data_IF_155806459223
#
_entry.id   IF_155806459223
#
_cell.length_a   1.000
_cell.length_b   1.000
_cell.length_c   1.000
_cell.angle_alpha   90.00
_cell.angle_beta   90.00
_cell.angle_gamma   90.00
#
_symmetry.space_group_name_H-M   'P 1'
#
loop_
_entity.id
_entity.type
_entity.pdbx_description
1 polymer ?
#
# COMPACT_ATOMS: atom_id res chain seq x y z
N UNK A 1 28.46 2.75 -5.70
CA UNK A 1 27.22 3.79 -5.61
C UNK A 1 26.29 3.12 -5.06
N UNK A 2 25.54 2.81 -3.53
CA UNK A 2 24.21 1.82 -3.36
C UNK A 2 23.30 2.78 -4.19
N UNK A 3 21.78 2.08 -4.59
CA UNK A 3 20.96 2.60 -5.43
C UNK A 3 20.37 3.53 -4.37
N UNK A 4 19.77 4.39 -4.44
CA UNK A 4 19.10 5.35 -3.54
C UNK A 4 17.43 5.28 -3.57
N UNK A 5 16.93 3.98 -4.68
CA UNK A 5 15.76 3.84 -5.15
C UNK A 5 15.55 2.88 -5.26
N UNK A 6 14.47 1.66 -5.02
CA UNK A 6 13.99 0.54 -5.26
C UNK A 6 12.69 0.28 -6.16
N UNK A 7 12.58 -0.73 -6.29
CA UNK A 7 10.93 -1.24 -7.44
C UNK A 7 10.17 -1.84 -6.25
N UNK A 8 8.96 -1.35 -6.35
CA UNK A 8 7.49 -2.20 -5.72
C UNK A 8 7.12 -2.71 -7.03
N UNK A 9 7.14 -3.89 -6.62
CA UNK A 9 6.19 -5.03 -7.53
C UNK A 9 4.98 -5.91 -6.92
N UNK A 10 4.19 -6.14 -7.87
CA UNK A 10 2.75 -6.38 -7.85
C UNK A 10 2.06 -7.29 -8.12
N UNK A 11 1.25 -8.44 -7.70
CA UNK A 11 1.18 -9.49 -8.67
C UNK A 11 0.25 -9.43 -9.68
N UNK A 12 0.47 -10.30 -11.06
CA UNK A 12 -0.60 -10.35 -12.26
C UNK A 12 -1.35 -11.35 -12.09
N UNK A 13 -2.41 -11.31 -12.62
CA UNK A 13 -3.49 -12.76 -12.97
C UNK A 13 -2.44 -14.11 -13.27
N UNK A 14 -1.51 -14.29 -14.03
CA UNK A 14 -0.94 -14.81 -14.63
C UNK A 14 0.76 -15.29 -13.30
N UNK A 15 0.53 -14.93 -12.23
CA UNK A 15 1.42 -14.81 -11.13
C UNK A 15 3.00 -14.57 -11.18
N UNK A 16 2.71 -13.79 -12.36
CA UNK A 16 4.04 -12.91 -12.61
C UNK A 16 3.99 -11.22 -11.47
N UNK A 17 5.40 -10.91 -11.28
CA UNK A 17 5.71 -9.95 -10.51
C UNK A 17 5.70 -8.87 -11.59
N UNK A 18 5.07 -7.72 -11.41
CA UNK A 18 4.96 -6.41 -12.59
C UNK A 18 5.55 -5.53 -11.61
N UNK A 19 6.31 -4.49 -12.16
CA UNK A 19 6.77 -3.19 -11.43
C UNK A 19 5.14 -1.77 -11.54
N UNK A 20 5.24 -1.76 -10.35
CA UNK A 20 4.12 -0.89 -9.87
C UNK A 20 4.30 0.41 -9.83
N UNK A 21 5.28 0.62 -8.45
CA UNK A 21 6.21 1.60 -8.28
C UNK A 21 7.79 1.80 -7.95
N UNK A 22 8.17 2.83 -7.30
CA UNK A 22 9.49 3.03 -6.88
C UNK A 22 8.65 3.70 -5.21
N UNK A 23 9.92 3.13 -4.78
CA UNK A 23 10.45 3.49 -3.19
C UNK A 23 11.97 3.79 -3.14
N UNK A 24 12.41 5.03 -2.33
CA UNK A 24 13.10 5.47 -1.73
C UNK A 24 13.58 4.22 -0.75
N UNK A 25 15.01 4.18 -0.53
CA UNK A 25 15.59 3.74 -0.17
C UNK A 25 15.83 3.77 1.29
N UNK A 26 15.92 3.06 3.08
CA UNK A 26 16.24 3.27 3.95
C UNK A 26 17.36 2.16 4.00
N UNK A 27 18.33 2.21 4.93
CA UNK A 27 19.44 1.25 5.36
C UNK A 27 18.59 0.62 6.10
N UNK A 28 17.00 0.46 6.79
CA UNK A 28 16.67 -1.03 7.52
C UNK A 28 16.08 -1.73 5.94
N UNK A 29 16.20 -1.65 4.53
CA UNK A 29 15.59 -2.19 3.67
C UNK A 29 16.36 -3.02 2.81
N UNK A 30 18.50 -2.48 3.17
CA UNK A 30 19.12 -3.19 2.42
C UNK A 30 19.21 -4.42 2.10
N UNK A 31 18.62 -5.13 2.85
CA UNK A 31 18.67 -6.26 3.16
C UNK A 31 16.83 -7.01 2.73
N UNK A 32 16.20 -6.57 2.45
CA UNK A 32 14.58 -6.80 2.25
C UNK A 32 14.37 -7.02 0.44
N UNK A 33 15.37 -7.26 -0.13
CA UNK A 33 15.38 -7.22 -1.62
C UNK A 33 14.39 -9.05 -1.74
N UNK A 34 13.52 -8.73 -2.49
CA UNK A 34 12.96 -9.99 -3.04
C UNK A 34 12.03 -10.52 -1.73
N UNK A 35 12.03 -9.80 -0.66
CA UNK A 35 11.17 -10.04 0.49
C UNK A 35 9.76 -9.02 -0.06
N UNK A 36 8.47 -9.48 0.89
CA UNK A 36 7.43 -9.10 1.10
C UNK A 36 7.25 -8.15 2.17
N UNK A 37 7.03 -6.93 1.71
CA UNK A 37 7.09 -5.56 2.76
C UNK A 37 5.55 -4.82 2.78
N UNK A 38 5.58 -4.51 3.47
CA UNK A 38 4.41 -3.73 3.77
C UNK A 38 4.82 -2.30 4.23
N UNK A 39 4.10 -1.00 2.72
CA UNK A 39 4.23 0.04 2.69
C UNK A 39 2.65 0.94 2.85
N UNK A 40 3.03 1.81 2.82
CA UNK A 40 2.03 2.81 3.40
C UNK A 40 2.38 3.77 1.81
N UNK A 41 1.13 4.77 1.57
CA UNK A 41 1.15 5.88 0.48
C UNK A 41 0.78 7.09 1.40
N UNK A 42 1.83 7.82 1.04
CA UNK A 42 1.58 9.42 1.78
C UNK A 42 2.28 10.14 1.26
N UNK A 43 1.72 11.35 1.05
CA UNK A 43 2.91 12.98 0.28
C UNK A 43 3.36 12.21 -0.73
N UNK A 44 2.21 11.69 -1.87
CA UNK A 44 3.15 10.91 -3.19
C UNK A 44 3.95 10.51 -3.07
N UNK A 45 4.81 9.70 -1.90
CA UNK A 45 5.63 9.03 -1.96
C UNK A 45 5.20 7.53 -0.87
N UNK A 46 5.83 6.17 -1.30
CA UNK A 46 6.07 4.78 -0.65
C UNK A 46 6.78 4.88 0.38
N UNK A 47 6.08 4.75 1.87
CA UNK A 47 6.95 4.71 2.93
C UNK A 47 6.48 3.30 3.43
N UNK A 48 8.42 2.45 4.06
CA UNK A 48 8.39 1.39 4.08
C UNK A 48 7.68 1.48 5.85
N UNK A 49 7.00 -0.06 6.24
CA UNK A 49 6.64 0.26 7.36
C UNK A 49 6.79 -1.16 8.20
N UNK A 50 7.46 -2.10 7.41
CA UNK A 50 7.41 -3.62 7.97
C UNK A 50 7.41 -4.73 7.01
N UNK A 51 9.05 -5.40 7.12
CA UNK A 51 8.82 -6.77 6.59
C UNK A 51 7.45 -7.35 6.83
N UNK A 52 6.80 -8.54 5.69
CA UNK A 52 5.84 -9.35 6.26
C UNK A 52 6.21 -10.36 5.90
N UNK A 53 6.28 -11.60 7.25
CA UNK A 53 6.71 -12.80 7.30
C UNK A 53 5.92 -13.54 7.22
N UNK A 54 4.41 -13.53 7.11
CA UNK A 54 3.24 -13.99 7.13
C UNK A 54 2.53 -14.33 5.99
N UNK A 55 3.45 -13.67 4.21
CA UNK A 55 2.91 -13.75 3.08
C UNK A 55 4.33 -13.94 2.21
N UNK A 56 4.06 -14.82 1.28
CA UNK A 56 4.78 -14.94 0.48
C UNK A 56 4.32 -14.38 -1.06
N UNK A 57 3.97 -13.63 -1.36
CA UNK A 57 3.27 -13.02 -2.46
C UNK A 57 2.56 -11.45 -2.41
N UNK A 58 3.27 -10.77 -2.92
CA UNK A 58 3.03 -9.47 -2.76
C UNK A 58 1.20 -9.43 -3.24
N UNK A 59 0.72 -8.22 -3.01
CA UNK A 59 -0.56 -8.00 -3.01
C UNK A 59 -0.93 -7.72 -5.17
N UNK A 60 -1.89 -8.50 -4.98
CA UNK A 60 -2.19 -8.45 -6.83
C UNK A 60 -2.40 -7.51 -6.95
N UNK A 61 -2.23 -7.00 -8.54
CA UNK A 61 -2.44 -5.47 -9.19
C UNK A 61 -3.93 -4.81 -8.99
N UNK A 62 -5.02 -5.46 -8.90
CA UNK A 62 -6.15 -5.16 -8.59
C UNK A 62 -6.70 -5.11 -7.69
N UNK A 63 -5.91 -5.58 -6.22
CA UNK A 63 -6.06 -5.36 -5.01
C UNK A 63 -5.15 -3.85 -4.66
N UNK A 64 -4.29 -3.98 -5.22
CA UNK A 64 -4.00 -2.47 -4.71
C UNK A 64 -4.03 -1.58 -5.45
N UNK A 65 -4.78 -1.99 -6.85
CA UNK A 65 -5.53 -0.70 -7.56
C UNK A 65 -7.16 -0.07 -6.50
N UNK A 66 -7.62 -0.89 -5.94
CA UNK A 66 -9.15 -0.48 -5.14
C UNK A 66 -8.07 0.42 -3.79
N UNK A 67 -6.69 -0.53 -3.19
CA UNK A 67 -6.25 0.62 -2.40
C UNK A 67 -6.10 1.51 -2.71
N UNK A 68 -5.72 2.16 -4.03
CA UNK A 68 -5.62 3.21 -4.19
C UNK A 68 -6.54 4.02 -4.21
N UNK A 69 -7.70 4.01 -4.82
CA UNK A 69 -9.19 4.41 -5.48
C UNK A 69 -9.67 4.22 -4.25
N UNK A 70 -9.83 3.63 -3.04
CA UNK A 70 -9.96 4.12 -1.66
C UNK A 70 -9.49 5.00 -1.02
N UNK A 71 -8.01 5.18 -1.35
CA UNK A 71 -7.19 6.47 -0.58
C UNK A 71 -7.86 8.09 -0.89
N UNK A 72 -7.69 7.88 -2.51
CA UNK A 72 -8.52 8.77 -3.32
C UNK A 72 -9.65 9.50 -3.00
N UNK A 73 -10.54 8.68 -2.44
CA UNK A 73 -11.81 9.38 -2.03
C UNK A 73 -11.98 8.42 -0.85
N UNK A 74 -10.65 9.10 -0.05
CA UNK A 74 -11.30 8.81 1.77
C UNK A 74 -12.52 9.11 2.52
N UNK A 75 -13.04 8.37 2.81
CA UNK A 75 -14.38 9.02 3.85
C UNK A 75 -13.65 8.62 5.43
N UNK A 76 -14.06 10.09 5.86
CA UNK A 76 -13.58 10.67 6.91
C UNK A 76 -14.19 9.70 7.84
N UNK A 77 -13.50 9.54 9.33
CA UNK A 77 -14.37 8.76 10.27
C UNK A 77 -15.58 9.91 10.55
N UNK A 78 -15.04 11.52 10.59
CA UNK A 78 -16.68 12.16 11.20
C UNK A 78 -17.60 12.23 10.27
N UNK A 79 -17.43 12.23 9.05
CA UNK A 79 -18.06 12.01 7.50
C UNK A 79 -18.94 10.45 8.08
N UNK A 80 -18.26 9.46 8.00
CA UNK A 80 -18.86 7.72 8.37
C UNK A 80 -19.66 8.09 9.53
N UNK A 81 -19.29 9.18 10.96
CA UNK A 81 -19.90 8.85 11.59
C UNK A 81 -21.23 10.06 11.75
N UNK A 82 -21.42 10.88 11.07
CA UNK A 82 -22.70 11.86 10.51
C UNK A 82 -23.39 10.85 10.05
N UNK A 83 -22.95 10.66 8.74
CA UNK A 83 -23.77 9.81 8.16
C UNK A 83 -24.98 8.44 9.05
N UNK A 84 -24.03 7.58 9.97
CA UNK A 84 -24.57 6.38 10.37
C UNK A 84 -25.77 7.24 11.81
N UNK A 85 -24.92 8.06 12.15
CA UNK A 85 -26.17 9.00 13.02
C UNK A 85 -27.44 8.94 12.06
N UNK A 86 -27.72 9.70 11.25
CA UNK A 86 -28.72 10.38 10.54
C UNK A 86 -29.50 9.01 10.21
N UNK A 87 -28.62 8.29 9.51
CA UNK A 87 -29.15 6.79 9.31
C UNK A 87 -29.66 6.16 10.13
N UNK A 88 -29.68 6.30 11.51
CA UNK A 88 -30.57 6.03 12.78
C UNK A 88 -31.20 6.86 13.27
N UNK A 89 -31.62 8.21 12.83
CA UNK A 89 -32.73 9.02 13.59
C UNK A 89 -31.71 9.86 14.43
N UNK A 90 -30.73 9.66 14.64
CA UNK A 90 -29.84 10.79 15.57
C UNK A 90 -29.43 12.18 15.52
N UNK A 91 -30.15 12.40 14.69
CA UNK A 91 -29.76 13.71 14.39
C UNK A 91 -30.95 14.30 13.43
#
# INVERSE_FOLDING_TARGET
MHPEEAELHVGSQDRIEIKYAIIRLTDEMKMLDGCIIDCRYFEHQWIFIKQRHDRDHPNGSQAVKGKMEALANQVSRDFLLAHLNIARGLE
#
